data_IF_183198670748
#
_entry.id   IF_183198670748
#
_cell.length_a   1.000
_cell.length_b   1.000
_cell.length_c   1.000
_cell.angle_alpha   90.00
_cell.angle_beta   90.00
_cell.angle_gamma   90.00
#
_symmetry.space_group_name_H-M   'P 1'
#
loop_
_entity.id
_entity.type
_entity.pdbx_description
1 polymer ?
#
# COMPACT_ATOMS: atom_id res chain seq x y z
N UNK A 1 -7.13 -19.05 -11.52
CA UNK A 1 -8.29 -18.55 -10.95
C UNK A 1 -8.20 -16.84 -10.29
N UNK A 2 -8.35 -16.35 -11.16
CA UNK A 2 -8.39 -14.72 -10.70
C UNK A 2 -9.56 -14.16 -9.92
N UNK A 3 -9.28 -14.76 -8.80
CA UNK A 3 -10.25 -14.25 -7.68
C UNK A 3 -10.39 -12.88 -6.93
N UNK A 4 -9.28 -11.83 -7.61
CA UNK A 4 -9.34 -10.71 -6.83
C UNK A 4 -8.60 -9.63 -8.33
N UNK A 5 -9.06 -10.13 -9.55
CA UNK A 5 -8.43 -9.34 -10.87
C UNK A 5 -9.64 -8.06 -10.69
N UNK A 6 -8.70 -6.93 -10.73
CA UNK A 6 -8.73 -5.28 -10.70
C UNK A 6 -9.16 -5.36 -9.55
N UNK A 7 -9.27 -5.65 -8.38
CA UNK A 7 -9.23 -5.11 -6.84
C UNK A 7 -7.97 -4.32 -6.47
N UNK A 8 -6.91 -4.92 -6.56
CA UNK A 8 -5.76 -4.12 -6.24
C UNK A 8 -5.11 -2.98 -7.22
N UNK A 9 -6.28 -3.00 -8.55
CA UNK A 9 -5.75 -1.84 -9.19
C UNK A 9 -6.97 -0.95 -8.66
N UNK A 10 -8.24 -1.21 -8.49
CA UNK A 10 -8.92 -0.29 -7.79
C UNK A 10 -8.51 0.05 -6.60
N UNK A 11 -7.67 -0.31 -5.72
CA UNK A 11 -7.42 -0.09 -4.66
C UNK A 11 -6.27 1.24 -4.73
N UNK A 12 -5.31 0.53 -5.74
CA UNK A 12 -4.19 1.49 -6.13
C UNK A 12 -5.01 3.51 -6.55
N UNK A 13 -5.82 3.09 -7.57
CA UNK A 13 -6.83 4.44 -8.14
C UNK A 13 -7.27 5.34 -7.05
N UNK A 14 -7.95 4.31 -5.93
CA UNK A 14 -8.70 5.20 -5.01
C UNK A 14 -7.57 5.81 -4.39
N UNK A 15 -6.54 5.04 -3.56
CA UNK A 15 -5.78 5.78 -2.69
C UNK A 15 -4.59 7.15 -3.59
N UNK A 16 -4.66 7.13 -5.07
CA UNK A 16 -3.53 8.02 -5.91
C UNK A 16 -4.68 9.04 -5.89
N UNK A 17 -5.95 8.99 -6.05
CA UNK A 17 -7.19 10.47 -6.02
C UNK A 17 -7.27 10.58 -4.99
N UNK A 18 -7.02 10.12 -3.74
CA UNK A 18 -6.76 10.84 -2.57
C UNK A 18 -5.68 11.24 -1.87
N UNK A 19 -4.48 11.19 -2.75
CA UNK A 19 -3.14 11.89 -2.79
C UNK A 19 -2.91 11.37 -0.99
N UNK A 20 -3.10 9.70 -0.70
CA UNK A 20 -2.16 9.69 0.95
C UNK A 20 -2.01 8.43 0.67
N UNK A 21 -0.72 8.08 1.31
CA UNK A 21 -0.10 7.08 1.14
C UNK A 21 -1.04 5.71 2.14
N UNK A 22 -1.14 6.41 3.56
CA UNK A 22 -1.81 5.98 4.57
C UNK A 22 -3.22 6.50 4.61
N UNK A 23 -4.06 6.00 5.07
CA UNK A 23 -5.40 6.36 5.12
C UNK A 23 -6.35 4.87 5.96
N UNK A 24 -7.41 5.37 6.59
CA UNK A 24 -8.23 4.78 6.91
C UNK A 24 -9.23 4.84 5.10
N UNK A 25 -10.02 3.11 4.89
CA UNK A 25 -10.85 3.19 4.02
C UNK A 25 -11.64 2.23 4.78
N UNK A 26 -13.13 2.47 3.84
CA UNK A 26 -13.97 1.33 4.02
C UNK A 26 -14.55 0.55 2.89
N UNK A 27 -14.88 -0.59 3.00
CA UNK A 27 -15.34 -1.10 1.79
C UNK A 27 -16.68 -0.45 0.91
N UNK A 28 -17.44 0.55 2.13
CA UNK A 28 -18.43 1.06 1.51
C UNK A 28 -17.88 2.55 0.36
N UNK A 29 -16.79 3.25 0.78
CA UNK A 29 -16.48 4.40 0.24
C UNK A 29 -15.64 4.17 -0.82
N UNK A 30 -14.86 2.75 -1.27
CA UNK A 30 -14.76 2.04 -2.60
C UNK A 30 -15.67 1.72 -3.52
N UNK A 31 -16.50 1.12 -2.78
CA UNK A 31 -17.88 0.55 -3.35
C UNK A 31 -18.44 2.01 -4.21
N UNK A 32 -19.12 2.82 -3.12
CA UNK A 32 -19.71 3.91 -3.73
C UNK A 32 -18.70 4.90 -4.86
N UNK A 33 -17.59 5.03 -5.00
CA UNK A 33 -16.67 5.49 -5.77
C UNK A 33 -16.57 4.91 -7.34
N UNK A 34 -16.30 3.65 -6.60
CA UNK A 34 -16.38 2.84 -8.32
C UNK A 34 -17.76 1.96 -8.64
N UNK A 35 -18.97 2.09 -8.19
CA UNK A 35 -20.28 1.92 -8.52
C UNK A 35 -20.16 0.02 -8.63
N UNK A 36 -19.43 -0.32 -7.57
CA UNK A 36 -19.00 -1.66 -7.26
C UNK A 36 -20.59 -2.32 -7.01
N UNK A 37 -20.75 -3.55 -7.20
CA UNK A 37 -21.44 -4.82 -7.23
C UNK A 37 -21.80 -5.49 -5.69
N UNK A 38 -22.86 -5.52 -4.92
CA UNK A 38 -23.00 -6.22 -4.04
C UNK A 38 -22.27 -7.56 -3.57
N UNK A 39 -21.84 -8.09 -4.80
CA UNK A 39 -21.05 -9.55 -4.63
C UNK A 39 -19.26 -9.04 -4.60
N UNK A 40 -18.97 -7.58 -5.11
CA UNK A 40 -17.67 -7.64 -4.89
C UNK A 40 -17.16 -7.02 -3.79
N UNK A 41 -18.34 -6.51 -3.37
CA UNK A 41 -18.26 -6.46 -1.32
C UNK A 41 -17.58 -7.28 -0.52
N UNK A 42 -17.83 -8.77 -0.42
CA UNK A 42 -17.32 -9.10 -0.22
C UNK A 42 -15.76 -9.59 -0.35
N UNK A 43 -15.10 -10.19 -1.71
CA UNK A 43 -14.16 -9.86 -2.56
C UNK A 43 -13.22 -8.65 -1.73
N UNK A 44 -13.80 -7.92 -1.86
CA UNK A 44 -12.80 -6.53 -1.41
C UNK A 44 -12.90 -6.88 0.37
N UNK A 45 -13.49 -7.11 1.05
CA UNK A 45 -13.74 -7.14 2.59
C UNK A 45 -12.64 -8.11 2.92
N UNK A 46 -12.84 -9.82 2.18
CA UNK A 46 -11.87 -10.77 1.67
C UNK A 46 -10.26 -10.34 1.48
N UNK A 47 -10.42 -9.21 0.13
CA UNK A 47 -8.66 -8.88 -0.28
C UNK A 47 -7.82 -8.30 1.03
N UNK A 48 -8.90 -6.79 1.30
CA UNK A 48 -8.50 -6.03 2.62
C UNK A 48 -7.86 -6.82 3.82
N UNK A 49 -8.58 -7.75 4.35
CA UNK A 49 -7.89 -8.91 5.11
C UNK A 49 -7.24 -9.75 4.84
N UNK A 50 -6.91 -10.19 3.69
CA UNK A 50 -5.34 -10.61 3.16
C UNK A 50 -4.30 -9.72 3.35
N UNK A 51 -5.07 -7.99 3.51
CA UNK A 51 -3.51 -7.60 3.13
C UNK A 51 -3.15 -7.07 4.92
N UNK A 52 -3.83 -7.67 5.89
CA UNK A 52 -3.44 -7.62 6.99
C UNK A 52 -2.41 -8.70 7.49
N UNK A 53 -2.50 -9.85 6.68
CA UNK A 53 -1.24 -10.94 6.99
C UNK A 53 -0.38 -10.85 6.66
N UNK A 54 -0.20 -10.05 5.10
CA UNK A 54 0.71 -9.56 4.25
C UNK A 54 0.25 -8.92 2.71
N UNK A 55 1.97 -9.07 2.35
CA UNK A 55 1.53 -8.43 1.05
C UNK A 55 0.73 -9.28 -0.11
N UNK A 56 -0.45 -8.84 -0.72
CA UNK A 56 -1.00 -9.55 -2.03
C UNK A 56 -0.13 -9.66 -3.19
N UNK A 57 -0.17 -10.47 -3.96
CA UNK A 57 1.23 -10.45 -4.97
C UNK A 57 1.94 -9.21 -5.24
N UNK A 58 1.49 -8.75 -5.95
CA UNK A 58 2.41 -7.22 -6.51
C UNK A 58 1.64 -6.15 -5.90
N UNK A 59 0.74 -5.84 -5.06
CA UNK A 59 -0.02 -5.24 -4.51
C UNK A 59 1.07 -4.55 -3.34
N UNK A 60 1.53 -2.53 -3.74
CA UNK A 60 2.27 -1.90 -2.72
C UNK A 60 1.35 -1.86 -1.28
N UNK A 61 0.16 -1.88 -1.44
CA UNK A 61 -0.32 -1.58 0.10
C UNK A 61 0.03 -2.66 0.84
N UNK A 62 -0.31 -2.00 2.46
CA UNK A 62 -0.78 -3.41 3.15
C UNK A 62 -1.61 -2.91 4.07
N UNK A 63 -2.74 -3.83 4.47
CA UNK A 63 -3.63 -3.11 5.64
C UNK A 63 -2.63 -3.26 7.24
N UNK A 64 -2.46 -2.10 7.77
CA UNK A 64 -1.98 -2.14 8.84
C UNK A 64 -2.85 -2.78 10.11
N UNK A 65 -4.28 -1.95 10.34
CA UNK A 65 -5.20 -2.53 11.30
C UNK A 65 -7.17 -2.32 10.66
N UNK A 66 -7.24 -3.44 11.08
CA UNK A 66 -8.75 -3.82 10.47
C UNK A 66 -9.65 -2.69 11.96
N UNK A 67 -10.67 -2.30 12.32
CA UNK A 67 -11.30 -1.25 13.29
C UNK A 67 -13.14 -1.58 12.45
N UNK A 68 -13.81 -2.22 13.63
CA UNK A 68 -14.89 -2.25 13.32
C UNK A 68 -15.38 -0.75 13.77
N UNK A 69 -15.91 -0.08 13.14
CA UNK A 69 -16.69 1.58 13.73
C UNK A 69 -17.78 0.88 14.34
N UNK A 70 -17.64 2.10 15.14
CA UNK A 70 -18.90 1.93 16.26
C UNK A 70 -20.05 2.10 15.83
N UNK A 71 -21.16 0.92 16.04
CA UNK A 71 -22.53 1.61 15.41
C UNK A 71 -23.07 2.44 15.84
N UNK A 72 -23.20 3.69 15.34
CA UNK A 72 -24.12 4.77 15.87
C UNK A 72 -25.35 4.20 15.91
N UNK A 73 -25.88 3.48 15.00
CA UNK A 73 -27.19 3.02 14.57
C UNK A 73 -27.15 1.62 15.18
N UNK A 74 -28.21 0.66 15.78
CA UNK A 74 -27.66 -0.74 15.98
C UNK A 74 -28.51 -1.63 14.43
N UNK A 75 -28.96 -0.92 13.79
CA UNK A 75 -29.28 -1.30 12.68
C UNK A 75 -28.64 -1.33 11.25
N UNK A 76 -27.60 -0.46 11.55
CA UNK A 76 -26.69 -0.57 10.61
C UNK A 76 -25.60 -1.53 10.44
N UNK A 77 -25.27 -2.24 9.42
CA UNK A 77 -24.39 -3.42 9.17
C UNK A 77 -22.99 -2.96 10.13
N UNK A 78 -22.11 -3.55 10.52
CA UNK A 78 -20.94 -3.16 11.53
C UNK A 78 -20.30 -2.47 9.79
N UNK A 79 -19.69 -1.97 10.11
CA UNK A 79 -18.93 -0.59 8.81
C UNK A 79 -17.44 -1.23 9.42
N UNK A 80 -16.42 -2.14 8.65
CA UNK A 80 -15.60 -2.19 9.05
C UNK A 80 -14.69 -1.39 8.25
N UNK A 81 -13.62 -0.40 8.96
CA UNK A 81 -12.55 0.09 8.16
C UNK A 81 -10.98 -0.42 8.63
N UNK A 82 -10.67 -0.14 7.10
CA UNK A 82 -9.18 -0.90 6.90
C UNK A 82 -8.12 0.54 6.95
N UNK A 83 -7.54 0.71 7.74
CA UNK A 83 -6.05 0.81 7.67
C UNK A 83 -5.13 0.63 6.83
N UNK A 84 -4.85 1.28 5.35
CA UNK A 84 -4.71 0.89 3.96
C UNK A 84 -3.16 1.70 4.53
N UNK A 85 -1.98 1.18 4.10
CA UNK A 85 -0.63 2.04 3.64
C UNK A 85 -0.03 1.63 2.68
N UNK A 86 0.58 2.46 2.05
CA UNK A 86 1.58 1.73 0.43
C UNK A 86 3.34 1.73 1.70
N UNK A 87 3.24 0.34 1.09
CA UNK A 87 4.68 0.39 1.91
C UNK A 87 5.25 0.81 0.94
N UNK A 88 6.57 2.09 1.95
CA UNK A 88 7.53 2.93 1.46
C UNK A 88 8.30 1.31 0.49
N UNK A 89 8.48 1.50 -0.75
CA UNK A 89 9.50 0.62 -1.53
C UNK A 89 10.78 1.56 -1.59
N UNK A 90 10.88 2.31 -0.72
CA UNK A 90 11.93 3.47 -0.26
C UNK A 90 12.49 3.04 1.09
N UNK A 91 13.01 1.78 1.34
CA UNK A 91 14.28 1.45 1.88
C UNK A 91 15.06 0.42 1.34
N UNK A 92 14.68 0.06 -0.16
CA UNK A 92 16.06 -0.75 -0.27
C UNK A 92 16.30 -0.46 -2.34
N UNK A 93 16.78 1.15 -1.93
CA UNK A 93 17.82 1.80 -3.02
C UNK A 93 18.91 1.67 -1.86
N UNK A 94 19.65 0.50 -2.26
CA UNK A 94 20.98 1.22 -2.38
C UNK A 94 21.49 1.63 -4.13
N UNK A 95 21.24 2.77 -4.09
CA UNK A 95 22.34 3.31 -4.99
C UNK A 95 23.80 2.93 -4.81
N UNK A 96 24.63 1.67 -5.80
CA UNK A 96 25.48 1.46 -5.57
C UNK A 96 26.30 2.47 -5.34
N UNK A 97 27.38 1.87 -5.21
CA UNK A 97 28.80 2.00 -5.15
C UNK A 97 29.32 3.46 -5.14
N UNK A 98 30.27 3.79 -4.57
CA UNK A 98 31.29 4.87 -4.77
C UNK A 98 31.74 4.58 -5.71
N UNK A 99 31.45 5.14 -7.22
CA UNK A 99 32.26 4.94 -8.31
C UNK A 99 32.51 5.98 -8.70
N UNK A 100 33.07 6.97 -7.94
CA UNK A 100 33.88 8.03 -8.58
C UNK A 100 35.59 8.16 -8.43
N UNK A 101 36.27 7.90 -9.93
CA UNK A 101 37.18 8.11 -10.49
C UNK A 101 37.83 8.99 -10.27
N UNK A 102 39.21 9.26 -9.42
CA UNK A 102 39.85 10.88 -9.24
C UNK A 102 41.34 9.97 -9.18
N UNK A 103 42.04 9.87 -10.08
CA UNK A 103 43.76 10.43 -10.70
C UNK A 103 44.04 9.90 -9.32
N UNK A 104 45.29 8.63 -9.52
CA UNK A 104 46.73 8.40 -9.40
C UNK A 104 47.26 9.35 -10.17
N UNK A 105 48.23 9.83 -9.28
CA UNK A 105 49.46 10.79 -9.45
C UNK A 105 50.41 10.68 -8.57
N UNK A 106 51.47 9.54 -8.91
CA UNK A 106 52.75 9.73 -8.07
C UNK A 106 52.99 10.86 -7.79
N UNK A 107 53.99 11.01 -7.08
CA UNK A 107 55.60 11.43 -6.84
C UNK A 107 56.00 11.81 -5.36
N UNK A 108 57.19 10.80 -4.88
CA UNK A 108 58.52 11.85 -4.35
C UNK A 108 58.37 12.25 -3.10
N UNK A 109 58.90 11.92 -2.04
CA UNK A 109 59.95 11.45 -1.03
C UNK A 109 60.81 12.86 -1.19
N UNK A 110 61.07 13.35 -0.34
CA UNK A 110 62.64 14.01 0.49
C UNK A 110 62.84 15.41 0.29
N UNK A 111 63.41 15.79 1.53
CA UNK A 111 63.93 16.87 2.39
C UNK A 111 62.83 17.77 2.71
N UNK A 112 63.27 18.68 3.81
CA UNK A 112 64.51 19.14 4.98
C UNK A 112 63.95 19.10 6.07
#
# INVERSE_FOLDING_TARGET
MKKYSGIPELLDQFMEENGTDERWVTVQEIRQRFDLNRYQYNTISGFLRRLEFGSFGQCPFIVLRIEKAERINPSDPPKCRYLVKRKNMSSAKIPGILQHSGMQVRRKADSS
#
